data_IF_171255934183
#
_entry.id   IF_171255934183
#
_cell.length_a   1.000
_cell.length_b   1.000
_cell.length_c   1.000
_cell.angle_alpha   90.00
_cell.angle_beta   90.00
_cell.angle_gamma   90.00
#
_symmetry.space_group_name_H-M   'P 1'
#
loop_
_entity.id
_entity.type
_entity.pdbx_description
1 polymer ?
#
# COMPACT_ATOMS: atom_id res chain seq x y z
N UNK A 1 3.82 28.79 6.61
CA UNK A 1 2.54 28.15 6.72
C UNK A 1 3.22 27.32 8.45
N UNK A 2 3.24 28.04 9.79
CA UNK A 2 3.27 27.71 10.81
C UNK A 2 2.35 25.83 11.28
N UNK A 3 3.13 25.11 11.35
CA UNK A 3 2.80 23.51 11.20
C UNK A 3 2.06 23.44 12.95
N UNK A 4 2.48 24.33 14.08
CA UNK A 4 2.04 24.74 15.29
C UNK A 4 1.17 25.90 14.61
N UNK A 5 0.19 26.05 14.95
CA UNK A 5 -0.43 27.25 15.07
C UNK A 5 -0.76 27.62 16.57
N UNK A 6 -0.54 28.29 17.62
CA UNK A 6 -1.11 28.49 19.09
C UNK A 6 -0.38 27.52 20.08
N UNK A 7 0.53 26.73 19.51
CA UNK A 7 0.97 25.59 20.81
C UNK A 7 3.07 25.93 20.55
N UNK A 8 2.86 26.80 21.61
CA UNK A 8 4.84 26.60 22.60
C UNK A 8 4.96 25.61 22.81
N UNK A 9 5.86 24.82 21.97
CA UNK A 9 6.73 23.18 21.59
C UNK A 9 8.20 24.10 22.05
N UNK A 10 8.27 23.01 23.14
CA UNK A 10 9.98 22.88 23.69
C UNK A 10 10.85 22.58 22.99
N UNK A 11 12.20 22.75 22.77
CA UNK A 11 13.25 22.43 21.85
C UNK A 11 13.11 20.68 22.63
N UNK A 12 13.51 20.87 23.47
CA UNK A 12 13.21 19.42 24.07
C UNK A 12 12.18 18.22 23.05
N UNK A 13 10.97 18.55 23.08
CA UNK A 13 9.80 18.40 22.43
C UNK A 13 9.70 18.25 20.78
N UNK A 14 10.49 18.66 20.23
CA UNK A 14 10.89 18.85 18.94
C UNK A 14 11.96 17.78 18.67
N UNK A 15 13.16 18.01 19.55
CA UNK A 15 14.19 16.76 19.48
C UNK A 15 14.17 15.82 20.10
N UNK A 16 13.03 15.48 20.89
CA UNK A 16 12.17 13.87 20.85
C UNK A 16 11.45 13.28 19.57
N UNK A 17 10.25 14.32 18.96
CA UNK A 17 9.87 13.81 17.94
C UNK A 17 11.03 13.39 16.41
N UNK A 18 12.06 14.58 16.38
CA UNK A 18 13.11 13.99 15.35
C UNK A 18 13.38 12.85 15.62
N UNK A 19 14.03 12.37 16.83
CA UNK A 19 14.43 11.18 17.68
C UNK A 19 13.76 9.97 17.30
N UNK A 20 12.49 10.05 17.44
CA UNK A 20 11.57 8.67 17.50
C UNK A 20 11.48 8.79 15.94
N UNK A 21 11.48 9.67 14.90
CA UNK A 21 11.28 9.98 13.35
C UNK A 21 12.68 9.20 12.79
N UNK A 22 13.72 9.92 13.31
CA UNK A 22 14.83 8.97 13.07
C UNK A 22 14.78 7.19 13.17
N UNK A 23 14.68 6.80 14.43
CA UNK A 23 13.96 5.44 14.67
C UNK A 23 13.24 4.70 13.89
N UNK A 24 12.46 5.45 13.44
CA UNK A 24 11.39 4.62 12.73
C UNK A 24 11.59 4.82 10.95
N UNK A 25 12.83 5.82 10.60
CA UNK A 25 13.12 5.57 9.53
C UNK A 25 14.62 4.21 9.01
N UNK A 26 14.96 4.53 10.42
CA UNK A 26 16.63 3.66 10.24
C UNK A 26 15.61 1.81 10.00
N UNK A 27 15.09 1.67 11.13
CA UNK A 27 13.85 0.65 10.64
C UNK A 27 13.71 -0.10 9.48
N UNK A 28 13.39 1.28 8.70
CA UNK A 28 12.73 0.59 7.16
C UNK A 28 13.81 1.40 6.17
N UNK A 29 14.64 0.99 6.55
CA UNK A 29 16.50 1.21 5.64
C UNK A 29 16.58 2.47 4.97
N UNK A 30 15.90 3.68 5.43
CA UNK A 30 16.27 4.94 5.49
C UNK A 30 17.01 5.49 6.07
N UNK A 31 18.32 5.37 6.36
CA UNK A 31 19.34 6.14 7.10
C UNK A 31 19.70 7.25 7.05
N UNK A 32 19.83 8.16 7.43
CA UNK A 32 20.54 10.12 7.74
C UNK A 32 19.18 10.65 6.75
N UNK A 33 18.35 10.54 6.44
CA UNK A 33 17.22 10.99 6.01
C UNK A 33 16.57 12.38 6.50
N UNK A 34 17.18 12.45 7.80
CA UNK A 34 16.78 13.81 8.56
C UNK A 34 18.12 14.17 9.02
N UNK A 35 18.28 15.16 8.52
CA UNK A 35 19.96 16.21 9.41
C UNK A 35 19.50 17.44 9.86
N UNK A 36 20.58 17.41 10.83
CA UNK A 36 20.52 18.56 12.00
C UNK A 36 21.71 19.47 11.05
N UNK A 37 20.89 21.35 10.94
CA UNK A 37 21.67 22.14 10.03
C UNK A 37 21.90 22.73 11.33
N UNK A 38 23.26 22.96 12.10
CA UNK A 38 23.81 23.53 12.81
C UNK A 38 23.03 25.09 12.83
N UNK A 39 22.56 25.43 13.79
CA UNK A 39 22.09 26.94 14.11
C UNK A 39 20.80 27.09 13.38
N UNK A 40 20.19 26.10 12.34
CA UNK A 40 18.86 26.31 11.45
C UNK A 40 18.02 25.30 11.97
N UNK A 41 17.76 24.43 12.67
CA UNK A 41 17.24 23.06 12.65
C UNK A 41 17.19 21.99 11.57
N UNK A 42 16.39 21.13 11.36
CA UNK A 42 16.46 20.17 10.39
C UNK A 42 16.07 20.03 9.11
N UNK A 43 16.59 19.41 8.43
CA UNK A 43 16.72 18.67 7.10
C UNK A 43 16.01 17.89 6.75
N UNK A 44 14.87 17.40 5.68
CA UNK A 44 14.73 15.95 5.22
C UNK A 44 15.73 16.07 4.13
N UNK A 45 16.40 15.13 3.52
CA UNK A 45 17.32 15.06 2.46
C UNK A 45 16.81 13.72 1.55
N UNK A 46 15.75 12.83 2.03
CA UNK A 46 15.02 12.05 1.48
C UNK A 46 14.71 12.40 0.39
N UNK A 47 14.27 11.30 -0.73
CA UNK A 47 13.66 11.87 -2.10
C UNK A 47 12.05 12.23 -1.97
N UNK A 48 11.64 13.37 -2.30
CA UNK A 48 10.31 13.45 -1.56
C UNK A 48 9.50 13.36 -3.32
N UNK A 49 8.75 12.55 -3.38
CA UNK A 49 7.82 12.57 -4.41
C UNK A 49 6.45 12.95 -3.90
N UNK A 50 5.96 13.75 -4.65
CA UNK A 50 4.86 14.78 -4.80
C UNK A 50 4.05 13.72 -5.20
N UNK A 51 3.27 12.84 -5.34
CA UNK A 51 1.67 12.37 -6.07
C UNK A 51 0.79 13.42 -5.49
N UNK A 52 0.78 14.27 -7.11
CA UNK A 52 -0.32 14.94 -6.95
C UNK A 52 -1.52 14.09 -6.94
N UNK A 53 -2.25 13.86 -6.04
CA UNK A 53 -3.50 13.45 -6.31
C UNK A 53 -4.42 14.72 -6.92
N UNK A 54 -4.79 14.24 -8.43
CA UNK A 54 -5.56 15.53 -8.60
C UNK A 54 -7.28 14.99 -8.35
N UNK A 55 -7.62 16.27 -7.19
CA UNK A 55 -8.44 16.28 -6.14
C UNK A 55 -9.91 16.96 -7.38
N UNK A 56 -9.34 17.25 -8.68
CA UNK A 56 -10.48 17.50 -9.24
C UNK A 56 -10.69 16.38 -10.64
N UNK A 57 -10.26 15.41 -10.61
CA UNK A 57 -10.29 14.44 -11.56
C UNK A 57 -11.40 12.95 -11.22
N UNK A 58 -12.55 13.22 -11.34
CA UNK A 58 -13.69 12.21 -10.72
C UNK A 58 -13.10 11.06 -11.82
N UNK A 59 -12.50 10.71 -11.81
CA UNK A 59 -12.32 9.37 -12.76
C UNK A 59 -10.56 8.35 -12.40
N UNK A 60 -9.69 8.97 -11.44
CA UNK A 60 -8.44 8.52 -11.01
C UNK A 60 -8.88 7.19 -9.98
N UNK A 61 -8.70 6.24 -9.69
CA UNK A 61 -8.48 5.42 -9.31
C UNK A 61 -7.00 4.83 -8.42
N UNK A 62 -6.90 4.34 -7.13
CA UNK A 62 -6.16 3.85 -6.82
C UNK A 62 -6.44 2.24 -6.10
N UNK A 63 -5.18 1.44 -6.52
CA UNK A 63 -5.64 0.10 -5.79
C UNK A 63 -4.16 -0.52 -5.25
N UNK A 64 -4.55 -0.72 -3.90
CA UNK A 64 -3.08 -1.57 -3.31
C UNK A 64 -3.55 -2.75 -3.39
N UNK A 65 -2.62 -3.29 -3.15
CA UNK A 65 -2.50 -5.18 -3.38
C UNK A 65 -1.87 -5.61 -2.12
N UNK A 66 -2.93 -6.16 -1.11
CA UNK A 66 -1.65 -6.44 0.02
C UNK A 66 -1.47 -8.21 0.49
N UNK A 67 -0.76 -8.80 1.04
CA UNK A 67 0.29 -9.72 0.79
C UNK A 67 -0.79 -10.68 1.29
N UNK A 68 -0.88 -12.24 0.01
CA UNK A 68 -1.93 -12.73 0.42
C UNK A 68 -1.36 -13.49 1.42
N UNK A 69 -2.49 -14.33 2.21
CA UNK A 69 -1.83 -15.38 3.09
C UNK A 69 -1.89 -16.79 2.60
N UNK A 70 -1.44 -18.01 2.89
CA UNK A 70 -1.35 -19.21 2.36
C UNK A 70 -1.22 -19.70 3.51
N UNK A 71 -2.18 -21.53 3.30
CA UNK A 71 -1.78 -22.42 4.33
C UNK A 71 -0.70 -23.43 3.74
N UNK A 72 -0.13 -22.95 2.20
CA UNK A 72 0.66 -24.09 1.39
C UNK A 72 2.07 -23.69 0.88
N UNK A 73 2.98 -24.45 1.88
CA UNK A 73 4.31 -24.56 1.82
C UNK A 73 4.50 -24.70 1.05
N UNK A 74 4.29 -24.88 -0.59
CA UNK A 74 4.75 -25.17 -1.62
C UNK A 74 4.62 -24.32 -2.57
N UNK A 75 4.29 -22.59 -2.05
CA UNK A 75 3.83 -21.13 -2.78
C UNK A 75 3.83 -20.37 -2.11
N UNK A 76 4.83 -20.00 -3.06
CA UNK A 76 5.22 -17.87 -1.86
C UNK A 76 4.33 -16.98 -2.91
N UNK A 77 3.97 -16.58 -1.75
CA UNK A 77 2.59 -15.41 -2.29
C UNK A 77 2.77 -13.99 -2.71
N UNK A 78 4.33 -13.51 -2.27
CA UNK A 78 4.75 -12.64 -2.85
C UNK A 78 4.99 -13.02 -4.35
N UNK A 79 5.29 -13.99 -4.76
CA UNK A 79 5.29 -14.13 -6.18
C UNK A 79 3.87 -13.64 -7.40
N UNK A 80 2.85 -14.40 -6.32
CA UNK A 80 1.43 -14.42 -6.88
C UNK A 80 1.36 -12.44 -7.06
N UNK A 81 1.23 -12.07 -5.57
CA UNK A 81 1.52 -10.78 -5.48
C UNK A 81 2.02 -10.08 -6.56
N UNK A 82 3.14 -10.32 -6.96
CA UNK A 82 3.91 -9.36 -7.94
C UNK A 82 3.64 -9.67 -9.12
N UNK A 83 3.28 -10.73 -9.66
CA UNK A 83 2.54 -11.10 -11.05
C UNK A 83 0.91 -10.18 -10.98
N UNK A 84 0.53 -10.30 -10.20
CA UNK A 84 -0.78 -9.61 -9.61
C UNK A 84 -0.82 -8.03 -10.02
N UNK A 85 -0.06 -7.35 -9.25
CA UNK A 85 0.33 -6.18 -9.51
C UNK A 85 0.83 -6.28 -11.19
N UNK A 86 1.91 -6.49 -11.75
CA UNK A 86 2.74 -6.51 -12.58
C UNK A 86 1.24 -6.59 -14.04
N UNK A 87 0.47 -7.45 -13.56
CA UNK A 87 -0.93 -7.98 -14.70
C UNK A 87 -1.67 -6.52 -14.84
N UNK A 88 -2.13 -6.02 -13.68
CA UNK A 88 -3.00 -4.80 -13.62
C UNK A 88 -1.78 -3.51 -13.95
N UNK A 89 -1.09 -3.20 -13.77
CA UNK A 89 0.01 -2.34 -14.36
C UNK A 89 -0.13 -2.17 -15.72
N UNK A 90 0.82 -3.73 -16.03
CA UNK A 90 0.72 -3.97 -17.48
C UNK A 90 -0.52 -3.29 -19.12
N UNK A 91 -1.23 -4.00 -18.09
CA UNK A 91 -2.22 -2.98 -19.23
C UNK A 91 -2.72 -1.48 -19.42
N UNK A 92 -2.16 -0.98 -18.95
CA UNK A 92 -2.23 0.71 -18.80
C UNK A 92 -3.83 1.28 -18.97
N UNK A 93 -4.08 0.91 -18.05
CA UNK A 93 -5.89 1.45 -18.06
C UNK A 93 -5.67 3.03 -17.91
N UNK A 94 -6.34 3.77 -18.49
CA UNK A 94 -6.15 5.37 -17.98
C UNK A 94 -7.27 5.59 -16.55
N UNK A 95 -6.65 6.37 -16.00
CA UNK A 95 -7.60 6.57 -14.42
C UNK A 95 -7.50 5.91 -13.42
N UNK A 96 -6.18 4.62 -13.59
CA UNK A 96 -5.90 3.26 -12.48
C UNK A 96 -4.41 3.26 -12.38
N UNK A 97 -4.37 3.70 -11.14
CA UNK A 97 -2.91 3.75 -10.30
C UNK A 97 -2.85 2.53 -9.59
N UNK A 98 -2.36 1.87 -9.90
CA UNK A 98 -1.49 0.44 -8.67
C UNK A 98 -0.49 1.04 -7.62
N UNK A 99 -0.57 0.68 -6.51
CA UNK A 99 0.45 0.73 -5.21
C UNK A 99 1.58 -0.18 -5.98
N UNK A 100 2.91 0.54 -5.85
CA UNK A 100 4.04 -0.84 -6.29
C UNK A 100 4.14 -1.44 -4.98
N UNK A 101 4.52 -2.89 -4.74
CA UNK A 101 4.63 -4.31 -4.05
C UNK A 101 5.52 -3.97 -2.88
N UNK A 102 6.84 -3.09 -3.04
CA UNK A 102 7.54 -2.52 -2.56
C UNK A 102 6.88 -1.37 -1.20
N UNK A 103 5.78 -1.24 -1.21
CA UNK A 103 4.80 -0.46 -0.74
C UNK A 103 3.77 -1.04 0.21
N UNK A 104 3.55 -2.27 0.02
CA UNK A 104 2.53 -3.17 0.78
C UNK A 104 2.91 -4.41 0.91
N UNK A 105 4.51 -5.46 0.78
CA UNK A 105 4.74 -6.40 1.00
C UNK A 105 5.13 -6.10 2.81
N UNK A 106 5.37 -5.41 3.04
CA UNK A 106 5.16 -5.27 4.64
C UNK A 106 3.97 -5.50 5.57
N UNK A 107 2.65 -5.24 4.68
CA UNK A 107 1.14 -5.02 5.11
C UNK A 107 1.21 -6.77 5.42
N UNK A 108 1.54 -7.27 6.36
CA UNK A 108 1.45 -8.84 6.73
C UNK A 108 0.02 -9.03 7.83
N UNK A 109 -0.16 -8.24 8.07
CA UNK A 109 -1.01 -7.75 9.76
C UNK A 109 -2.26 -7.07 9.51
N UNK A 110 -3.50 -7.10 10.24
CA UNK A 110 -4.25 -5.98 10.10
C UNK A 110 -4.16 -4.51 10.62
N UNK A 111 -2.88 -4.41 11.72
CA UNK A 111 -2.23 -3.28 11.99
C UNK A 111 -1.63 -2.45 10.94
N UNK A 112 -0.35 -2.98 10.62
CA UNK A 112 -0.04 -2.45 9.23
C UNK A 112 -0.47 -2.22 8.00
N UNK A 113 -1.71 -3.05 7.34
CA UNK A 113 -2.69 -2.82 6.71
C UNK A 113 -3.59 -1.62 7.15
N UNK A 114 -4.38 -1.67 8.13
CA UNK A 114 -4.87 -0.20 8.74
C UNK A 114 -3.64 1.03 9.16
N UNK A 115 -2.61 0.66 9.05
CA UNK A 115 -1.58 1.88 8.91
C UNK A 115 -1.57 2.81 7.66
N UNK A 116 -1.17 1.50 6.50
CA UNK A 116 -1.25 1.89 5.07
C UNK A 116 -2.41 2.56 4.50
N UNK A 117 -3.21 1.94 4.86
CA UNK A 117 -5.14 2.58 4.91
C UNK A 117 -5.03 3.91 5.43
N UNK A 118 -4.68 4.75 6.29
CA UNK A 118 -4.99 5.52 6.82
C UNK A 118 -3.81 6.61 6.19
N UNK A 119 -2.51 5.87 6.22
CA UNK A 119 -1.88 7.06 5.31
C UNK A 119 -1.45 7.25 3.84
N UNK A 120 -1.70 6.30 3.51
CA UNK A 120 -1.91 6.22 1.74
C UNK A 120 -3.32 6.49 1.30
N UNK A 121 -4.22 6.27 1.79
CA UNK A 121 -5.85 6.54 1.04
C UNK A 121 -6.23 5.96 0.00
N UNK A 122 -5.93 5.08 -0.31
CA UNK A 122 -6.11 4.22 -1.43
C UNK A 122 -7.46 4.30 -1.62
N UNK A 123 -7.95 4.49 -2.92
CA UNK A 123 -9.65 3.96 -3.59
C UNK A 123 -10.27 3.04 -2.90
N UNK A 124 -9.33 1.57 -3.54
CA UNK A 124 -9.22 0.49 -3.34
C UNK A 124 -8.71 -0.49 -2.92
N UNK A 125 -8.35 -1.63 -2.55
CA UNK A 125 -7.51 -2.76 -1.59
C UNK A 125 -8.21 -3.70 -2.07
N UNK A 126 -6.85 -5.18 -2.42
CA UNK A 126 -7.31 -6.44 -2.56
C UNK A 126 -6.78 -7.02 -1.20
N UNK A 127 -7.28 -8.01 -1.12
CA UNK A 127 -6.74 -9.17 0.32
C UNK A 127 -7.03 -10.37 -0.33
N UNK A 128 -6.49 -11.45 -0.17
CA UNK A 128 -6.77 -12.69 -0.16
C UNK A 128 -6.30 -13.78 0.72
N UNK A 129 -6.68 -15.46 0.11
CA UNK A 129 -6.22 -16.36 0.56
C UNK A 129 -5.92 -17.34 -0.29
N UNK A 130 -4.89 -18.09 -0.41
CA UNK A 130 -4.38 -19.58 -1.01
C UNK A 130 -5.04 -20.38 -0.21
N UNK A 131 -5.37 -21.10 -0.75
CA UNK A 131 -5.88 -22.77 -0.30
C UNK A 131 -5.40 -23.30 -1.30
N UNK A 132 -5.38 -24.70 -0.46
CA UNK A 132 -5.34 -25.84 -1.55
C UNK A 132 -6.46 -27.04 -0.91
N UNK A 133 -7.17 -27.65 -1.91
CA UNK A 133 -8.16 -28.80 -2.13
C UNK A 133 -7.42 -30.01 -2.77
N UNK A 134 -6.78 -31.23 -2.49
CA UNK A 134 -6.24 -32.01 -2.76
C UNK A 134 -4.79 -31.87 -3.77
N UNK A 135 -5.08 -31.56 -5.34
CA UNK A 135 -3.80 -31.00 -6.39
C UNK A 135 -4.37 -29.87 -6.18
N UNK A 136 -5.36 -28.94 -6.32
CA UNK A 136 -5.93 -27.75 -6.58
C UNK A 136 -5.70 -26.47 -5.76
N UNK A 137 -5.03 -25.42 -6.42
CA UNK A 137 -4.16 -24.34 -5.75
C UNK A 137 -5.57 -23.50 -6.18
N UNK A 138 -6.67 -22.81 -5.59
CA UNK A 138 -6.74 -21.59 -5.49
C UNK A 138 -6.51 -20.36 -4.55
N UNK A 139 -7.17 -19.28 -5.22
CA UNK A 139 -6.91 -17.76 -4.84
C UNK A 139 -8.34 -17.07 -4.20
N UNK A 140 -8.33 -17.16 -3.22
CA UNK A 140 -9.79 -16.22 -3.25
C UNK A 140 -9.43 -15.10 -2.91
N UNK A 141 -10.08 -14.20 -3.32
CA UNK A 141 -9.69 -12.93 -3.52
C UNK A 141 -11.43 -12.11 -2.76
N UNK A 142 -10.86 -11.02 -2.48
CA UNK A 142 -11.64 -9.53 -1.98
C UNK A 142 -11.51 -8.35 -2.42
N UNK A 143 -11.86 -7.38 -3.24
CA UNK A 143 -11.78 -5.88 -3.39
C UNK A 143 -12.61 -5.50 -2.73
N UNK A 144 -11.99 -4.38 -1.67
CA UNK A 144 -12.65 -3.67 -0.88
C UNK A 144 -12.35 -2.39 -1.12
N UNK A 145 -13.56 -1.63 -0.90
CA UNK A 145 -13.16 -0.31 -0.84
C UNK A 145 -12.81 0.42 0.27
N UNK A 146 -11.73 1.41 0.16
CA UNK A 146 -10.72 1.34 1.24
C UNK A 146 -11.55 2.23 2.08
N UNK A 147 -12.50 3.52 1.27
CA UNK A 147 -12.75 4.30 2.20
C UNK A 147 -14.38 4.33 3.41
N UNK A 148 -14.52 3.41 2.56
CA UNK A 148 -16.16 2.68 3.88
C UNK A 148 -15.74 1.12 4.21
N UNK A 149 -14.70 0.32 3.68
CA UNK A 149 -14.57 -0.84 3.82
C UNK A 149 -15.91 -1.81 3.79
N UNK A 150 -16.28 -1.80 2.81
CA UNK A 150 -17.07 -2.59 1.86
C UNK A 150 -16.72 -3.31 0.77
N UNK A 151 -17.32 -4.80 0.98
CA UNK A 151 -16.90 -6.03 0.21
C UNK A 151 -17.62 -5.22 -1.27
N UNK A 152 -16.85 -5.09 -2.15
CA UNK A 152 -17.18 -4.63 -3.86
C UNK A 152 -17.59 -5.92 -4.30
N UNK A 153 -16.45 -6.55 -4.27
CA UNK A 153 -16.52 -7.89 -5.53
C UNK A 153 -15.39 -9.21 -4.45
N UNK A 154 -15.96 -10.44 -4.61
CA UNK A 154 -15.05 -11.61 -4.20
C UNK A 154 -15.26 -12.61 -5.30
N UNK A 155 -14.11 -13.81 -5.29
CA UNK A 155 -13.99 -14.83 -5.98
C UNK A 155 -13.28 -15.97 -5.92
N UNK A 156 -13.30 -16.75 -6.25
CA UNK A 156 -12.60 -17.57 -6.13
C UNK A 156 -11.51 -18.46 -7.66
N UNK A 157 -10.31 -18.24 -7.86
CA UNK A 157 -10.02 -18.42 -8.90
C UNK A 157 -8.40 -19.61 -8.90
N UNK A 158 -8.24 -20.47 -9.97
CA UNK A 158 -7.46 -21.07 -9.71
C UNK A 158 -5.80 -20.11 -9.98
N UNK A 159 -5.34 -20.35 -9.42
CA UNK A 159 -4.06 -19.46 -8.97
C UNK A 159 -2.85 -19.36 -10.44
N UNK A 160 -3.30 -20.57 -11.45
CA UNK A 160 -2.73 -20.29 -12.58
C UNK A 160 -3.43 -19.60 -13.61
N UNK A 161 -4.60 -18.91 -13.54
CA UNK A 161 -5.08 -17.89 -14.01
C UNK A 161 -5.07 -16.72 -13.15
N UNK A 162 -4.32 -16.36 -13.03
CA UNK A 162 -3.70 -14.86 -12.75
C UNK A 162 -3.98 -13.64 -14.01
N UNK A 163 -4.62 -13.74 -15.09
CA UNK A 163 -4.73 -12.77 -15.72
C UNK A 163 -6.63 -12.73 -15.81
N UNK A 164 -7.03 -13.74 -15.71
CA UNK A 164 -8.46 -13.57 -15.20
C UNK A 164 -9.17 -12.84 -13.51
N UNK A 165 -7.63 -12.96 -12.54
CA UNK A 165 -8.00 -12.49 -11.64
C UNK A 165 -7.91 -10.95 -11.57
N UNK A 166 -7.01 -10.46 -12.74
CA UNK A 166 -6.45 -9.24 -13.02
C UNK A 166 -7.53 -8.63 -13.54
N UNK A 167 -8.36 -9.31 -14.48
CA UNK A 167 -9.58 -8.69 -15.32
C UNK A 167 -10.72 -8.96 -14.47
N UNK A 168 -11.14 -9.63 -13.47
CA UNK A 168 -12.41 -9.43 -12.40
C UNK A 168 -11.94 -7.86 -11.69
N UNK A 169 -10.91 -7.63 -11.04
CA UNK A 169 -10.30 -6.96 -10.27
C UNK A 169 -10.61 -5.52 -11.07
N UNK A 170 -10.38 -5.63 -12.27
CA UNK A 170 -10.03 -4.10 -13.19
C UNK A 170 -12.01 -3.56 -13.28
N UNK A 171 -12.57 -5.13 -14.19
CA UNK A 171 -13.78 -5.03 -14.66
C UNK A 171 -14.94 -4.71 -12.95
N UNK A 172 -14.67 -4.96 -11.93
CA UNK A 172 -15.51 -4.20 -10.31
C UNK A 172 -15.11 -2.94 -10.63
N UNK A 173 -13.96 -2.25 -10.41
CA UNK A 173 -13.26 -0.87 -10.39
C UNK A 173 -14.03 0.04 -11.51
N UNK A 174 -14.28 -0.90 -12.62
CA UNK A 174 -14.20 0.58 -13.81
C UNK A 174 -15.93 0.83 -14.28
N UNK A 175 -17.24 -0.36 -13.52
CA UNK A 175 -18.38 -0.58 -13.25
C UNK A 175 -18.82 0.88 -12.67
#
# INVERSE_FOLDING_TARGET
>A
ESVWKNIIVSDESLTRCIYSLRCIFEKIGYDRCIETIYRKGYRFSGQVFKTKRNEDNTSDYSIAIFPFTTSVNTLDPLILNQELVQNISNKKIDGLYTYPMAATNFCNDHISQNSFLRRFKPDYFVTGRINQNNAVKTLYIELIDAKNLFLIASNHLPVDELNNTSQFIIDNILQ
#
